data_IF_583961722787
#
_entry.id   IF_583961722787
#
_cell.length_a   1.000
_cell.length_b   1.000
_cell.length_c   1.000
_cell.angle_alpha   90.00
_cell.angle_beta   90.00
_cell.angle_gamma   90.00
#
_symmetry.space_group_name_H-M   'P 1'
#
loop_
_entity.id
_entity.type
_entity.pdbx_description
1 polymer ?
#
# COMPACT_ATOMS: atom_id res chain seq x y z
N UNK A 1 0.45 -2.70 -4.52
CA UNK A 1 2.29 -2.03 -4.46
C UNK A 1 3.04 -2.70 -4.69
N UNK A 2 4.70 -2.86 -5.19
CA UNK A 2 6.15 -3.85 -5.40
C UNK A 2 6.65 -3.56 -3.82
N UNK A 3 7.68 -3.75 -3.69
CA UNK A 3 8.67 -3.36 -2.63
C UNK A 3 9.80 -4.59 -3.19
N UNK A 4 10.42 -4.02 -3.09
CA UNK A 4 11.75 -4.34 -2.91
C UNK A 4 12.89 -4.45 -1.96
N UNK A 5 13.96 -4.96 -1.26
CA UNK A 5 15.13 -5.26 -0.82
C UNK A 5 16.34 -5.57 -0.95
N UNK A 6 16.94 -4.67 -0.87
CA UNK A 6 18.50 -4.69 -1.00
C UNK A 6 19.70 -4.45 -0.86
N UNK A 7 20.23 -5.35 0.71
CA UNK A 7 21.29 -4.95 1.28
C UNK A 7 20.44 -4.74 3.06
N UNK A 8 20.53 -3.32 3.30
CA UNK A 8 20.19 -2.95 4.56
C UNK A 8 18.83 -1.68 4.09
N UNK A 9 18.68 -1.67 2.48
CA UNK A 9 17.49 -1.04 2.53
C UNK A 9 16.17 -1.41 1.54
N UNK A 10 15.02 -1.65 1.72
CA UNK A 10 14.02 -1.52 1.53
C UNK A 10 13.03 -0.86 0.76
N UNK A 11 12.36 -0.55 -0.68
CA UNK A 11 11.56 0.64 -1.23
C UNK A 11 10.16 -0.20 -1.13
N UNK A 12 8.91 0.55 -1.29
CA UNK A 12 7.83 0.32 -1.32
C UNK A 12 7.25 0.99 -2.04
N UNK A 13 6.73 0.84 -3.41
CA UNK A 13 6.02 1.82 -4.57
C UNK A 13 5.00 1.42 -4.69
N UNK A 14 4.03 2.52 -4.23
CA UNK A 14 2.20 2.41 -4.46
C UNK A 14 1.80 2.70 -5.39
N UNK A 15 1.20 1.62 -6.42
CA UNK A 15 0.88 1.78 -7.73
C UNK A 15 -0.47 2.81 -8.14
N UNK A 16 -1.16 3.27 -6.65
CA UNK A 16 -2.16 4.26 -7.13
C UNK A 16 -2.05 5.07 -7.00
N UNK A 17 -1.12 5.53 -6.84
CA UNK A 17 -0.81 7.29 -6.57
C UNK A 17 1.24 7.39 -7.13
N UNK A 18 1.35 5.92 -7.13
CA UNK A 18 2.95 6.33 -7.15
C UNK A 18 3.81 7.23 -6.19
N UNK A 19 3.29 6.64 -4.98
CA UNK A 19 4.46 7.39 -4.03
C UNK A 19 5.40 6.14 -3.31
N UNK A 20 6.30 6.53 -3.35
CA UNK A 20 7.39 6.17 -2.72
C UNK A 20 8.11 6.32 -1.32
N UNK A 21 8.13 4.79 -0.79
CA UNK A 21 8.70 5.10 0.39
C UNK A 21 9.99 4.29 0.80
N UNK A 22 11.12 4.72 1.50
CA UNK A 22 12.52 4.10 1.65
C UNK A 22 12.29 3.49 3.27
N UNK A 23 13.10 2.68 3.57
CA UNK A 23 13.43 2.31 4.85
C UNK A 23 14.92 2.00 4.49
N UNK A 24 15.99 2.26 6.19
CA UNK A 24 16.99 1.77 6.00
C UNK A 24 16.64 0.54 7.28
N UNK A 25 16.78 -0.41 7.26
CA UNK A 25 16.43 -1.62 7.82
C UNK A 25 17.61 -1.98 8.82
N UNK A 26 18.82 -1.22 8.85
CA UNK A 26 19.74 -1.44 9.74
C UNK A 26 19.30 -0.59 10.80
N UNK A 27 19.18 0.66 10.90
CA UNK A 27 18.68 1.12 11.51
C UNK A 27 17.55 1.53 11.79
N UNK A 28 16.95 1.05 11.47
CA UNK A 28 15.03 1.04 11.23
C UNK A 28 14.42 0.12 10.93
N UNK A 29 14.75 -0.93 11.87
CA UNK A 29 13.70 -2.18 11.38
C UNK A 29 12.54 -2.56 11.68
N UNK A 30 11.74 -1.34 12.46
CA UNK A 30 10.80 -1.19 12.43
C UNK A 30 9.89 -0.40 10.73
N UNK A 31 10.44 -0.30 10.38
CA UNK A 31 10.21 0.39 9.20
C UNK A 31 8.91 2.16 9.26
N UNK A 32 9.66 2.87 10.79
CA UNK A 32 8.84 4.32 11.25
C UNK A 32 9.42 5.40 10.40
N UNK A 33 10.56 5.36 9.96
CA UNK A 33 10.80 6.65 9.45
C UNK A 33 11.10 6.35 7.72
N UNK A 34 10.04 6.84 6.94
CA UNK A 34 10.74 7.11 5.01
C UNK A 34 11.41 8.35 4.81
N UNK A 35 12.25 8.03 4.10
CA UNK A 35 13.87 8.21 4.09
C UNK A 35 13.45 9.04 2.47
N UNK A 36 12.60 8.27 2.04
CA UNK A 36 12.56 8.52 0.44
C UNK A 36 12.70 9.90 -0.49
N UNK A 37 12.54 10.96 0.71
CA UNK A 37 12.97 12.90 0.06
C UNK A 37 13.97 12.57 0.76
N UNK A 38 14.48 11.84 1.43
CA UNK A 38 16.04 12.25 2.09
C UNK A 38 17.09 11.50 1.25
N UNK A 39 16.72 10.64 0.69
CA UNK A 39 17.18 9.89 0.14
C UNK A 39 16.83 9.20 -1.75
N UNK A 40 16.74 10.65 -2.24
CA UNK A 40 16.18 10.05 -3.57
C UNK A 40 16.59 9.30 -4.68
N UNK A 41 18.31 9.36 -4.58
CA UNK A 41 19.14 8.78 -5.59
C UNK A 41 18.89 7.19 -5.11
N UNK A 42 18.67 6.80 -3.71
CA UNK A 42 19.02 5.41 -3.34
C UNK A 42 17.01 4.79 -3.93
N UNK A 43 16.59 6.03 -3.78
CA UNK A 43 14.98 5.51 -3.80
C UNK A 43 14.53 5.37 -5.52
N UNK A 44 15.19 5.95 -6.05
CA UNK A 44 15.48 5.58 -7.74
C UNK A 44 16.32 4.59 -7.96
N UNK A 45 17.33 4.34 -7.88
CA UNK A 45 17.94 2.84 -7.85
C UNK A 45 17.66 1.60 -7.60
N UNK A 46 16.81 1.59 -6.38
CA UNK A 46 15.80 0.62 -6.08
C UNK A 46 14.63 0.54 -7.14
N UNK A 47 13.75 1.69 -7.03
CA UNK A 47 12.79 1.87 -8.05
C UNK A 47 12.65 1.24 -9.42
N UNK A 48 14.20 1.43 -9.97
CA UNK A 48 14.50 0.79 -11.27
C UNK A 48 15.03 -0.39 -11.29
N UNK A 49 15.37 -1.03 -9.90
CA UNK A 49 15.79 -2.45 -10.12
C UNK A 49 14.43 -3.37 -9.93
N UNK A 50 13.62 -2.70 -8.99
CA UNK A 50 12.08 -3.46 -9.02
C UNK A 50 11.52 -3.08 -10.23
N UNK A 51 11.62 -2.00 -10.92
CA UNK A 51 11.02 -2.22 -12.65
C UNK A 51 11.60 -3.04 -13.35
N UNK A 52 12.72 -3.22 -13.30
CA UNK A 52 13.78 -4.22 -14.58
C UNK A 52 13.10 -5.69 -14.07
N UNK A 53 12.92 -5.90 -12.95
CA UNK A 53 12.89 -7.41 -12.01
C UNK A 53 11.43 -7.29 -12.97
N UNK A 54 10.29 -6.60 -12.51
CA UNK A 54 8.82 -6.57 -12.88
C UNK A 54 8.72 -7.17 -14.31
N UNK A 55 9.87 -6.21 -15.19
CA UNK A 55 9.69 -6.86 -16.66
C UNK A 55 10.13 -7.82 -17.05
N UNK A 56 10.94 -8.27 -16.55
CA UNK A 56 12.20 -9.42 -16.51
C UNK A 56 11.07 -10.89 -15.93
N UNK A 57 10.28 -10.28 -15.23
CA UNK A 57 9.03 -12.08 -15.17
C UNK A 57 7.73 -11.94 -15.52
N UNK A 58 7.47 -10.67 -16.43
CA UNK A 58 6.52 -10.29 -16.95
C UNK A 58 5.43 -9.75 -15.85
N UNK A 59 5.71 -9.42 -14.44
CA UNK A 59 4.19 -8.85 -13.70
C UNK A 59 3.77 -8.55 -14.55
N UNK A 60 1.94 -8.83 -14.12
CA UNK A 60 1.38 -7.93 -14.45
C UNK A 60 0.43 -7.03 -13.34
N UNK A 61 0.85 -6.01 -14.12
CA UNK A 61 0.33 -4.27 -13.76
C UNK A 61 -0.83 -3.97 -13.26
N UNK A 62 -1.62 -3.25 -12.31
CA UNK A 62 -2.94 -2.99 -12.11
C UNK A 62 -3.14 -1.74 -12.93
N UNK A 63 -4.54 -2.06 -13.31
CA UNK A 63 -5.28 -0.84 -14.02
C UNK A 63 -5.90 0.05 -12.91
N UNK A 64 -5.81 1.47 -13.00
CA UNK A 64 -6.94 2.16 -12.13
C UNK A 64 -8.41 1.79 -12.91
N UNK A 65 -9.16 1.07 -11.57
CA UNK A 65 -10.29 1.16 -11.56
C UNK A 65 -11.37 2.25 -12.42
N UNK A 66 -11.96 2.49 -13.71
CA UNK A 66 -13.03 3.84 -13.67
C UNK A 66 -14.17 3.55 -13.30
N UNK A 67 -14.77 2.60 -12.82
CA UNK A 67 -15.63 2.68 -11.81
C UNK A 67 -15.76 2.74 -10.16
N UNK A 68 -14.60 2.88 -9.97
CA UNK A 68 -14.13 3.50 -8.74
C UNK A 68 -15.46 4.21 -7.89
N UNK A 69 -15.88 3.74 -6.93
CA UNK A 69 -16.80 4.54 -6.05
C UNK A 69 -16.53 5.00 -4.77
N UNK A 70 -15.52 6.19 -3.90
CA UNK A 70 -15.22 6.60 -2.71
C UNK A 70 -16.43 6.30 -1.68
N UNK A 71 -17.24 6.61 -1.75
CA UNK A 71 -18.65 5.89 -0.83
C UNK A 71 -19.07 5.12 -0.81
N UNK A 72 -18.49 3.94 -1.65
CA UNK A 72 -18.85 2.89 -1.24
C UNK A 72 -17.71 1.45 -0.96
N UNK A 73 -16.28 2.72 -0.82
CA UNK A 73 -15.34 1.89 -0.32
C UNK A 73 -15.58 1.02 1.09
N UNK A 74 -15.96 1.92 1.70
CA UNK A 74 -16.03 1.29 3.05
C UNK A 74 -17.37 0.37 3.34
N UNK A 75 -17.92 0.02 2.35
CA UNK A 75 -19.27 -0.98 2.48
C UNK A 75 -18.91 -2.26 2.52
N UNK A 76 -19.29 -3.00 3.34
CA UNK A 76 -19.17 -4.60 3.53
C UNK A 76 -20.12 -4.99 3.04
N UNK A 77 -19.75 -5.66 1.83
CA UNK A 77 -20.87 -6.57 0.73
C UNK A 77 -21.36 -7.86 1.60
N UNK A 78 -22.56 -8.13 1.52
CA UNK A 78 -22.47 -9.56 1.49
C UNK A 78 -22.59 -10.40 0.62
N UNK A 79 -22.27 -11.64 0.45
CA UNK A 79 -21.92 -12.04 -0.57
C UNK A 79 -23.30 -12.97 -0.73
N UNK A 80 -23.95 -13.56 -0.01
CA UNK A 80 -25.37 -14.04 -0.21
C UNK A 80 -26.34 -13.46 -0.28
N UNK A 81 -26.22 -12.36 -0.19
CA UNK A 81 -27.63 -11.06 -0.92
C UNK A 81 -27.39 -10.49 -1.68
N UNK A 82 -26.13 -10.60 -2.25
CA UNK A 82 -25.65 -9.68 -3.35
C UNK A 82 -26.26 -7.70 -2.60
N UNK A 83 -26.23 -7.63 -1.45
CA UNK A 83 -26.61 -6.47 -1.09
C UNK A 83 -25.46 -5.52 0.15
N UNK A 84 -25.21 -4.23 0.24
CA UNK A 84 -24.39 -3.91 1.33
C UNK A 84 -25.03 -4.23 2.34
N UNK A 85 -24.35 -4.79 3.17
CA UNK A 85 -24.32 -4.74 4.80
C UNK A 85 -24.88 -3.12 5.50
N UNK A 86 -25.85 -3.25 6.13
CA UNK A 86 -26.48 -1.92 7.18
C UNK A 86 -25.17 -1.40 8.19
N UNK A 87 -24.68 -0.48 7.90
CA UNK A 87 -23.76 -0.25 8.79
C UNK A 87 -24.57 -0.18 10.17
N UNK A 88 -23.79 -1.36 10.62
CA UNK A 88 -23.75 -1.36 12.56
C UNK A 88 -23.44 0.70 13.00
N UNK A 89 -24.82 1.18 13.36
CA UNK A 89 -24.46 1.94 14.71
C UNK A 89 -23.40 1.70 15.34
N UNK A 90 -22.61 2.01 15.65
CA UNK A 90 -21.14 2.29 16.44
C UNK A 90 -22.05 2.58 17.84
N UNK A 91 -22.87 1.75 18.53
CA UNK A 91 -23.25 1.90 20.02
C UNK A 91 -22.39 1.58 20.86
N UNK A 92 -21.73 2.54 21.07
CA UNK A 92 -20.78 2.46 22.17
C UNK A 92 -21.01 1.83 23.35
N UNK A 93 -20.76 0.70 23.85
CA UNK A 93 -20.58 0.10 25.01
C UNK A 93 -19.72 0.78 26.17
N UNK A 94 -20.49 1.95 26.72
CA UNK A 94 -20.08 2.82 27.40
C UNK A 94 -21.23 3.01 28.77
N UNK A 95 -21.52 1.58 29.09
CA UNK A 95 -22.58 2.08 30.34
C UNK A 95 -21.79 1.14 31.10
N UNK A 96 -20.97 1.16 32.30
CA UNK A 96 -20.92 0.36 33.65
C UNK A 96 -20.68 2.25 34.48
N UNK A 97 -21.36 2.27 35.07
CA UNK A 97 -21.36 3.35 36.21
C UNK A 97 -21.40 2.06 37.99
#
# INVERSE_FOLDING_TARGET
AGAIRAGDWKLIEFFADGNLELYNLKSDLSESTNLALKNPEKAAELQQKLADWRTSVGAAMPVKNPKYDPSRASQFWNRRTNQPVPERKKTRLDQTN
#
